data_IF_678760051220
#
_entry.id   IF_678760051220
#
_cell.length_a   1.000
_cell.length_b   1.000
_cell.length_c   1.000
_cell.angle_alpha   90.00
_cell.angle_beta   90.00
_cell.angle_gamma   90.00
#
_symmetry.space_group_name_H-M   'P 1'
#
loop_
_entity.id
_entity.type
_entity.pdbx_description
1 polymer ?
#
# COMPACT_ATOMS: atom_id res chain seq x y z
N UNK A 1 19.59 31.69 -10.22
CA UNK A 1 18.06 31.95 -10.72
C UNK A 1 17.71 30.26 -11.41
N UNK A 2 18.52 29.95 -12.16
CA UNK A 2 18.26 28.59 -12.62
C UNK A 2 18.21 27.65 -12.51
N UNK A 3 18.53 27.01 -11.25
CA UNK A 3 18.81 26.14 -10.32
C UNK A 3 17.39 25.57 -9.88
N UNK A 4 16.43 26.69 -9.71
CA UNK A 4 15.37 26.09 -8.82
C UNK A 4 14.53 25.53 -9.93
N UNK A 5 14.24 25.95 -11.02
CA UNK A 5 13.46 25.66 -12.52
C UNK A 5 14.17 24.36 -12.77
N UNK A 6 15.15 23.97 -12.38
CA UNK A 6 15.45 22.94 -13.07
C UNK A 6 15.36 21.35 -11.58
N UNK A 7 15.68 22.18 -10.24
CA UNK A 7 14.91 21.00 -9.37
C UNK A 7 13.46 20.69 -9.78
N UNK A 8 12.47 21.64 -10.25
CA UNK A 8 11.44 21.43 -10.06
C UNK A 8 11.10 20.22 -11.06
N UNK A 9 11.38 21.01 -12.00
CA UNK A 9 11.20 19.89 -13.60
C UNK A 9 11.87 18.55 -12.82
N UNK A 10 12.94 18.28 -12.31
CA UNK A 10 13.50 17.00 -11.85
C UNK A 10 12.63 16.53 -11.06
N UNK A 11 11.65 17.26 -9.98
CA UNK A 11 10.67 16.80 -8.90
C UNK A 11 9.29 16.57 -9.80
N UNK A 12 8.75 16.75 -10.78
CA UNK A 12 7.72 16.77 -11.64
C UNK A 12 8.15 15.30 -12.40
N UNK A 13 9.23 15.57 -13.03
CA UNK A 13 9.47 14.13 -13.63
C UNK A 13 9.42 12.61 -12.45
N UNK A 14 10.12 13.26 -11.61
CA UNK A 14 10.38 11.69 -10.88
C UNK A 14 8.63 11.27 -10.06
N UNK A 15 7.65 12.48 -10.20
CA UNK A 15 6.18 11.92 -10.01
C UNK A 15 5.02 11.89 -10.99
N UNK A 16 6.00 11.97 -12.14
CA UNK A 16 5.18 11.84 -12.94
C UNK A 16 5.47 10.73 -14.36
N UNK A 17 6.75 10.41 -13.93
CA UNK A 17 7.45 9.17 -14.67
C UNK A 17 6.15 7.77 -14.80
N UNK A 18 5.78 7.45 -15.73
CA UNK A 18 5.20 6.43 -15.58
C UNK A 18 6.18 4.97 -14.67
N UNK A 19 5.30 4.89 -13.63
CA UNK A 19 5.82 3.90 -12.62
C UNK A 19 5.47 3.09 -13.87
N UNK A 20 6.55 1.89 -14.22
CA UNK A 20 6.25 0.50 -14.77
C UNK A 20 5.96 -0.53 -13.74
N UNK A 21 4.82 -0.46 -13.39
CA UNK A 21 4.30 -0.75 -12.16
C UNK A 21 3.80 -2.38 -13.22
N UNK A 22 4.97 -3.02 -13.67
CA UNK A 22 4.43 -4.85 -13.30
C UNK A 22 3.90 -4.95 -12.86
N UNK A 23 2.63 -5.26 -12.37
CA UNK A 23 2.05 -6.20 -11.30
C UNK A 23 1.72 -7.13 -12.25
N UNK A 24 2.56 -8.29 -13.13
CA UNK A 24 1.97 -9.79 -12.71
C UNK A 24 0.97 -10.01 -12.10
N UNK A 25 -0.12 -9.90 -12.23
CA UNK A 25 -0.72 -11.08 -11.88
C UNK A 25 -1.14 -12.26 -12.65
N UNK A 26 -0.14 -12.85 -12.22
CA UNK A 26 0.58 -14.32 -12.83
C UNK A 26 -1.24 -15.14 -12.07
N UNK A 27 -1.79 -15.18 -12.87
CA UNK A 27 -2.89 -16.58 -12.74
C UNK A 27 -1.83 -17.60 -12.54
N UNK A 28 -1.98 -18.14 -11.50
CA UNK A 28 -1.35 -19.90 -11.27
C UNK A 28 -2.52 -20.71 -11.94
N UNK A 29 -2.58 -21.04 -12.71
CA UNK A 29 -3.59 -22.19 -12.79
C UNK A 29 -3.31 -23.18 -11.25
N UNK A 30 -4.07 -23.81 -10.83
CA UNK A 30 -4.17 -25.21 -10.29
C UNK A 30 -3.54 -25.84 -10.76
N UNK A 31 -2.67 -26.80 -10.59
CA UNK A 31 -2.34 -27.72 -10.90
C UNK A 31 -2.59 -28.88 -10.54
N UNK A 32 -3.41 -29.95 -11.51
CA UNK A 32 -4.64 -31.10 -10.63
C UNK A 32 -3.90 -31.63 -9.89
N UNK A 33 -4.57 -32.07 -8.68
CA UNK A 33 -4.30 -32.68 -7.42
C UNK A 33 -3.51 -34.16 -8.13
N UNK A 34 -2.60 -34.48 -7.69
CA UNK A 34 -1.90 -35.63 -8.59
C UNK A 34 -2.84 -36.71 -7.66
N UNK A 35 -3.17 -37.98 -8.52
CA UNK A 35 -4.47 -38.67 -8.42
C UNK A 35 -3.55 -39.79 -7.20
N UNK A 36 -4.19 -39.80 -6.08
CA UNK A 36 -3.87 -41.04 -4.42
C UNK A 36 -3.41 -42.41 -5.84
N UNK A 37 -1.88 -42.54 -5.67
CA UNK A 37 -0.97 -43.62 -5.63
C UNK A 37 -1.26 -44.54 -4.60
N UNK A 38 -1.57 -45.77 -4.21
CA UNK A 38 -1.67 -46.35 -2.95
C UNK A 38 0.11 -46.17 -2.71
N UNK A 39 -0.11 -45.71 -1.22
CA UNK A 39 1.56 -45.20 -0.76
C UNK A 39 2.36 -46.93 -0.32
N UNK A 40 3.56 -47.31 -0.86
CA UNK A 40 3.77 -48.65 -0.48
C UNK A 40 4.39 -47.99 0.90
N UNK A 41 4.50 -49.35 1.97
CA UNK A 41 4.66 -49.14 3.36
C UNK A 41 6.22 -48.03 3.78
N UNK A 42 6.24 -47.01 3.69
CA UNK A 42 7.06 -46.13 3.93
C UNK A 42 7.97 -46.62 5.58
N UNK A 43 9.18 -47.37 5.09
CA UNK A 43 10.22 -46.87 6.17
C UNK A 43 10.11 -45.87 7.06
N UNK A 44 9.69 -45.52 8.47
CA UNK A 44 8.97 -44.83 9.39
C UNK A 44 10.44 -43.91 9.65
N UNK A 45 10.59 -42.49 8.92
CA UNK A 45 11.37 -41.82 9.00
C UNK A 45 11.69 -41.07 10.36
N UNK A 46 12.55 -40.68 10.90
CA UNK A 46 12.18 -40.54 12.33
C UNK A 46 12.19 -38.87 12.12
N UNK A 47 10.76 -38.65 13.15
CA UNK A 47 9.92 -37.33 13.44
C UNK A 47 10.57 -36.67 13.63
N UNK A 48 10.52 -35.08 12.66
CA UNK A 48 11.26 -33.75 13.10
C UNK A 48 11.03 -33.37 14.57
N UNK A 49 12.44 -33.19 14.94
CA UNK A 49 11.84 -32.71 16.60
C UNK A 49 11.08 -31.66 16.67
N UNK A 50 10.23 -31.93 17.74
CA UNK A 50 9.28 -30.74 18.09
C UNK A 50 9.51 -29.64 17.69
N UNK A 51 8.60 -28.77 16.96
CA UNK A 51 9.07 -27.29 16.76
C UNK A 51 9.63 -26.31 17.76
N UNK A 52 10.60 -26.53 18.44
CA UNK A 52 10.94 -25.42 19.16
C UNK A 52 11.02 -24.06 18.76
N UNK A 53 9.81 -23.22 18.55
CA UNK A 53 10.18 -21.79 18.14
C UNK A 53 11.19 -21.03 19.27
N UNK A 54 12.24 -20.62 19.41
CA UNK A 54 12.81 -19.81 19.82
C UNK A 54 12.15 -19.51 21.30
N UNK A 55 10.87 -18.66 20.63
CA UNK A 55 10.33 -17.49 21.67
C UNK A 55 8.96 -18.57 22.46
N UNK A 56 9.29 -19.80 22.01
CA UNK A 56 8.37 -20.74 23.33
C UNK A 56 7.09 -20.37 23.65
N UNK A 57 6.11 -19.91 22.85
CA UNK A 57 4.94 -19.44 23.21
C UNK A 57 4.34 -20.49 22.64
N UNK A 58 3.87 -21.73 23.48
CA UNK A 58 2.69 -23.11 23.42
C UNK A 58 1.46 -22.01 24.10
N UNK A 59 1.46 -21.14 24.24
CA UNK A 59 0.66 -20.19 24.67
C UNK A 59 -0.41 -19.51 23.77
N UNK A 60 -1.82 -19.36 23.12
CA UNK A 60 -2.43 -18.55 22.16
C UNK A 60 -1.82 -17.45 22.59
N UNK A 61 -1.32 -16.26 21.61
CA UNK A 61 -0.82 -14.90 21.69
C UNK A 61 -2.59 -14.15 21.99
N UNK A 62 -2.81 -13.64 23.24
CA UNK A 62 -4.36 -13.08 23.47
C UNK A 62 -3.99 -11.57 22.69
N UNK A 63 -4.69 -11.67 21.24
CA UNK A 63 -5.02 -10.33 20.01
C UNK A 63 -5.67 -9.26 21.27
N UNK A 64 -6.02 -9.27 22.56
CA UNK A 64 -7.02 -8.39 23.06
C UNK A 64 -6.21 -7.85 24.18
N UNK A 65 -5.51 -8.71 24.50
CA UNK A 65 -4.47 -7.91 25.48
C UNK A 65 -3.43 -7.40 25.39
N UNK A 66 -2.89 -7.07 24.43
CA UNK A 66 -2.06 -5.61 23.76
C UNK A 66 -2.92 -5.29 22.52
N UNK A 67 -2.90 -3.71 22.41
CA UNK A 67 -3.52 -2.99 21.70
C UNK A 67 -3.10 -3.29 19.75
N UNK A 68 -3.26 -3.84 18.46
CA UNK A 68 -2.48 -4.33 17.77
C UNK A 68 -2.15 -2.90 17.07
N UNK A 69 -1.47 -2.18 17.29
CA UNK A 69 -0.96 -1.21 16.76
C UNK A 69 -0.19 -1.24 15.22
N UNK A 70 -1.10 -0.42 14.37
CA UNK A 70 -0.57 -0.41 13.00
C UNK A 70 0.52 0.51 12.90
N UNK A 71 1.72 0.78 12.72
CA UNK A 71 2.37 2.77 12.75
C UNK A 71 2.13 2.69 11.55
N UNK A 72 2.10 2.27 10.36
CA UNK A 72 1.42 2.76 8.86
C UNK A 72 0.21 2.72 8.93
N UNK A 73 -0.54 2.41 9.22
CA UNK A 73 -2.02 3.01 9.13
C UNK A 73 -2.27 4.12 9.86
N UNK A 74 -1.42 4.76 10.94
CA UNK A 74 -1.76 6.04 11.54
C UNK A 74 -0.81 6.84 10.73
N UNK A 75 0.26 6.47 9.96
CA UNK A 75 0.88 7.37 9.67
C UNK A 75 0.08 8.03 8.26
N UNK A 76 -0.63 6.82 7.67
CA UNK A 76 -1.54 6.74 6.42
C UNK A 76 -2.76 8.05 6.73
N UNK A 77 -3.63 8.18 8.25
CA UNK A 77 -4.11 8.61 8.67
C UNK A 77 -4.16 10.02 9.13
N UNK A 78 -3.26 9.99 9.47
CA UNK A 78 -2.15 11.60 9.71
C UNK A 78 -2.10 12.43 8.43
N UNK A 79 -1.35 11.75 7.56
CA UNK A 79 -1.27 12.33 6.56
C UNK A 79 -2.86 12.71 5.67
N UNK A 80 -3.54 11.78 5.81
CA UNK A 80 -5.04 12.17 5.24
C UNK A 80 -5.82 13.42 6.03
N UNK A 81 -5.07 13.73 7.38
CA UNK A 81 -5.82 14.96 7.98
C UNK A 81 -5.29 15.95 7.73
N UNK A 82 -3.57 15.76 7.39
CA UNK A 82 -2.76 17.16 7.22
C UNK A 82 -3.60 17.49 5.30
N UNK A 83 -4.17 16.55 4.83
CA UNK A 83 -4.26 16.74 3.29
C UNK A 83 -5.86 17.77 3.30
N UNK A 84 -6.54 16.99 3.98
CA UNK A 84 -7.80 17.39 4.30
C UNK A 84 -8.26 19.01 5.08
N UNK A 85 -7.11 19.51 5.81
CA UNK A 85 -6.83 20.86 6.45
C UNK A 85 -6.38 21.31 5.50
N UNK A 86 -5.32 20.82 4.93
CA UNK A 86 -4.59 22.26 3.61
C UNK A 86 -5.92 22.12 2.17
N UNK A 87 -6.52 21.21 1.72
CA UNK A 87 -7.56 21.52 1.25
C UNK A 87 -8.59 22.51 1.55
N UNK A 88 -8.92 22.08 2.88
CA UNK A 88 -10.06 23.17 3.08
C UNK A 88 -9.17 24.57 3.18
N UNK A 89 -8.06 24.83 3.79
CA UNK A 89 -7.55 26.05 3.72
C UNK A 89 -7.60 26.63 2.18
N UNK A 90 -6.68 25.98 1.16
CA UNK A 90 -7.02 26.03 -0.13
C UNK A 90 -8.18 26.62 -0.60
N UNK A 91 -9.43 25.25 -0.18
CA UNK A 91 -10.94 26.51 -0.82
C UNK A 91 -11.31 27.73 0.06
N UNK A 92 -10.87 27.76 1.27
CA UNK A 92 -11.25 29.02 1.73
C UNK A 92 -10.08 30.34 0.75
N UNK A 93 -9.72 29.89 1.16
CA UNK A 93 -8.27 31.31 0.19
C UNK A 93 -8.61 31.74 -1.33
N UNK A 94 -8.76 30.39 -1.96
CA UNK A 94 -8.88 30.84 -3.64
C UNK A 94 -10.64 31.51 -2.98
N UNK A 95 -11.75 31.28 -2.99
CA UNK A 95 -13.02 31.62 -2.89
C UNK A 95 -12.69 32.95 -2.20
N UNK A 96 -11.64 33.52 -1.01
CA UNK A 96 -11.61 35.14 -1.20
C UNK A 96 -10.91 35.96 -1.97
N UNK A 97 -10.29 35.14 -3.26
CA UNK A 97 -9.78 35.39 -4.57
C UNK A 97 -10.61 35.35 -5.60
N UNK A 98 -11.71 34.96 -5.05
CA UNK A 98 -13.02 34.34 -6.59
C UNK A 98 -12.74 32.95 -7.01
N UNK A 99 -11.68 32.38 -6.63
CA UNK A 99 -11.44 31.32 -7.46
C UNK A 99 -12.33 30.07 -6.61
N UNK A 100 -13.44 29.64 -7.58
CA UNK A 100 -14.12 28.13 -7.30
C UNK A 100 -13.54 27.14 -7.93
N UNK A 101 -12.22 26.26 -6.70
CA UNK A 101 -12.30 24.70 -7.10
C UNK A 101 -12.89 24.06 -7.53
N UNK A 102 -14.31 23.65 -7.08
CA UNK A 102 -15.23 22.64 -7.19
C UNK A 102 -15.58 22.98 -8.74
N UNK A 103 -15.63 23.88 -9.01
CA UNK A 103 -15.80 24.74 -10.81
C UNK A 103 -14.65 24.31 -11.90
N UNK A 104 -13.59 24.22 -11.28
CA UNK A 104 -12.34 24.13 -11.95
C UNK A 104 -11.94 22.61 -12.24
N UNK A 105 -12.54 21.75 -11.84
CA UNK A 105 -12.25 20.70 -12.39
C UNK A 105 -13.42 19.93 -13.51
N UNK A 106 -14.26 20.88 -13.93
CA UNK A 106 -15.20 20.37 -14.97
C UNK A 106 -14.81 21.49 -16.30
N UNK A 107 -14.05 22.26 -15.90
CA UNK A 107 -12.89 22.99 -16.99
C UNK A 107 -11.95 22.78 -17.86
N UNK A 108 -11.21 21.02 -17.86
CA UNK A 108 -10.69 20.52 -18.22
C UNK A 108 -11.20 20.03 -19.31
N UNK A 109 -12.50 20.48 -20.48
CA UNK A 109 -13.02 20.13 -21.40
C UNK A 109 -13.26 21.16 -22.21
N UNK A 110 -12.19 21.48 -23.63
CA UNK A 110 -12.59 22.05 -24.30
C UNK A 110 -11.79 23.45 -24.18
N UNK A 111 -10.33 23.41 -24.47
CA UNK A 111 -9.67 24.61 -25.49
C UNK A 111 -9.38 23.86 -26.78
N UNK A 112 -10.46 24.57 -27.84
CA UNK A 112 -10.21 24.10 -29.14
C UNK A 112 -8.61 25.02 -29.61
#
# INVERSE_FOLDING_TARGET
MHDCNRRIAELLRLVLAPGSGRRRAGFRPALSAPAHTPESPRTAMPWPPVHRCAYGLDTPLDGNANAVVRPYVLESERKRERQHQRRRLALVLTADLGIDLDRHVVGANGVA
#
